data_IF_981642335584
#
_entry.id   IF_981642335584
#
_cell.length_a   1.000
_cell.length_b   1.000
_cell.length_c   1.000
_cell.angle_alpha   90.00
_cell.angle_beta   90.00
_cell.angle_gamma   90.00
#
_symmetry.space_group_name_H-M   'P 1'
#
loop_
_entity.id
_entity.type
_entity.pdbx_description
1 polymer ?
#
# COMPACT_ATOMS: atom_id res chain seq x y z
N UNK A 1 -19.27 2.03 -3.67
CA UNK A 1 -18.53 2.42 -1.85
C UNK A 1 -19.64 2.07 -1.01
N UNK A 2 -19.80 1.13 -0.55
CA UNK A 2 -20.45 0.90 0.63
C UNK A 2 -20.19 1.80 1.97
N UNK A 3 -21.28 2.07 2.65
CA UNK A 3 -21.15 2.88 3.70
C UNK A 3 -20.51 2.17 4.94
N UNK A 4 -20.55 0.32 4.91
CA UNK A 4 -19.77 0.10 5.85
C UNK A 4 -18.19 -0.01 5.25
N UNK A 5 -17.78 0.25 3.88
CA UNK A 5 -16.10 1.14 3.59
C UNK A 5 -16.10 2.32 4.04
N UNK A 6 -16.70 3.27 4.48
CA UNK A 6 -16.79 4.76 4.41
C UNK A 6 -16.59 4.72 6.03
N UNK A 7 -17.26 3.95 6.88
CA UNK A 7 -16.97 4.10 8.41
C UNK A 7 -15.38 2.96 8.65
N UNK A 8 -14.99 2.15 8.26
CA UNK A 8 -14.24 2.00 8.36
C UNK A 8 -12.56 2.91 8.07
N UNK A 9 -12.80 3.45 6.59
CA UNK A 9 -11.90 4.14 6.20
C UNK A 9 -11.97 5.56 7.28
N UNK A 10 -12.91 6.00 7.95
CA UNK A 10 -13.39 7.11 9.07
C UNK A 10 -12.55 6.47 10.43
N UNK A 11 -12.69 5.38 10.99
CA UNK A 11 -12.73 4.67 12.05
C UNK A 11 -11.08 4.10 12.09
N UNK A 12 -10.21 4.04 10.56
CA UNK A 12 -8.64 4.14 11.32
C UNK A 12 -8.29 4.92 10.58
N UNK A 13 -8.43 6.39 9.93
CA UNK A 13 -8.72 7.13 9.96
C UNK A 13 -8.52 7.83 11.34
N UNK A 14 -8.99 7.71 11.97
CA UNK A 14 -9.45 8.62 13.56
C UNK A 14 -8.57 7.85 14.18
N UNK A 15 -8.16 6.63 14.23
CA UNK A 15 -7.53 5.55 15.19
C UNK A 15 -5.91 6.65 14.70
N UNK A 16 -5.19 6.40 13.59
CA UNK A 16 -3.98 7.25 13.21
C UNK A 16 -3.82 8.28 14.11
N UNK A 17 -4.58 9.41 13.76
CA UNK A 17 -5.03 10.50 13.76
C UNK A 17 -4.18 10.44 16.14
N UNK A 18 -4.46 9.57 16.80
CA UNK A 18 -4.21 9.10 18.35
C UNK A 18 -3.57 8.34 18.49
N UNK A 19 -2.56 7.92 17.38
CA UNK A 19 -1.23 7.37 17.85
C UNK A 19 -0.20 8.17 18.02
N UNK A 20 -0.03 9.32 18.89
CA UNK A 20 1.43 9.47 18.34
C UNK A 20 2.33 9.07 19.32
N UNK A 21 2.21 8.21 19.85
CA UNK A 21 3.50 7.46 20.57
C UNK A 21 3.69 5.58 19.92
N UNK A 22 4.42 5.19 19.19
CA UNK A 22 4.69 3.98 18.23
C UNK A 22 5.60 3.46 19.54
N UNK A 23 4.77 2.94 19.98
CA UNK A 23 5.19 2.11 21.46
C UNK A 23 4.45 0.43 20.43
N UNK A 24 5.35 -0.41 21.16
CA UNK A 24 4.77 -1.72 20.94
C UNK A 24 3.47 -2.30 21.36
N UNK A 25 2.59 -1.59 22.51
CA UNK A 25 1.57 -1.70 23.02
C UNK A 25 0.95 -1.08 22.01
N UNK A 26 0.98 -0.05 21.32
CA UNK A 26 -0.16 0.62 20.51
C UNK A 26 -0.21 0.02 19.08
N UNK A 27 1.35 -0.57 18.78
CA UNK A 27 1.09 -1.03 17.47
C UNK A 27 0.28 -2.30 17.49
N UNK A 28 0.42 -3.39 18.35
CA UNK A 28 -0.22 -4.06 19.10
C UNK A 28 -1.84 -4.28 18.82
N UNK A 29 -2.49 -3.19 19.51
CA UNK A 29 -3.35 -2.41 19.42
C UNK A 29 -4.11 -1.95 18.23
N UNK A 30 -3.56 -1.13 17.46
CA UNK A 30 -3.90 -1.15 16.21
C UNK A 30 -3.77 -2.21 15.27
N UNK A 31 -2.92 -3.57 15.51
CA UNK A 31 -2.94 -4.50 14.64
C UNK A 31 -4.46 -5.36 15.29
N UNK A 32 -4.62 -5.66 16.50
CA UNK A 32 -5.93 -6.20 16.43
C UNK A 32 -7.09 -5.01 16.23
N UNK A 33 -7.12 -3.94 15.99
CA UNK A 33 -8.33 -3.23 15.22
C UNK A 33 -8.59 -3.44 13.78
N UNK A 34 -7.09 -3.42 13.18
CA UNK A 34 -7.30 -3.99 11.90
C UNK A 34 -8.00 -5.16 11.64
N UNK A 35 -7.89 -6.10 12.41
CA UNK A 35 -7.62 -7.77 12.19
C UNK A 35 -9.16 -7.66 12.03
N UNK A 36 -10.08 -7.20 13.28
CA UNK A 36 -11.36 -6.85 13.59
C UNK A 36 -12.45 -6.15 12.72
N UNK A 37 -11.41 -5.18 11.75
CA UNK A 37 -11.67 -4.15 10.29
C UNK A 37 -11.62 -4.86 8.96
N UNK A 38 -10.88 -5.85 9.38
CA UNK A 38 -10.73 -6.96 7.67
C UNK A 38 -11.52 -7.65 7.70
N UNK A 39 -11.92 -7.35 5.90
CA UNK A 39 -12.78 -7.92 5.25
C UNK A 39 -12.62 -9.49 4.87
N UNK A 40 -11.90 -9.85 4.57
CA UNK A 40 -11.07 -11.08 4.23
C UNK A 40 -11.00 -12.32 5.35
N UNK A 41 -11.36 -13.75 5.55
CA UNK A 41 -10.65 -14.49 6.58
C UNK A 41 -8.72 -14.67 6.27
N UNK A 42 -8.79 -14.11 5.10
CA UNK A 42 -7.37 -14.36 4.47
C UNK A 42 -6.17 -12.83 5.31
N UNK A 43 -7.41 -12.19 4.90
CA UNK A 43 -6.84 -10.71 5.84
C UNK A 43 -6.63 -10.90 7.42
N UNK A 44 -7.25 -11.38 7.83
CA UNK A 44 -7.29 -11.38 9.34
C UNK A 44 -5.87 -12.49 9.81
N UNK A 45 -6.09 -13.83 9.13
CA UNK A 45 -4.64 -14.24 9.14
C UNK A 45 -3.41 -13.84 9.41
N UNK A 46 -3.17 -13.07 7.83
CA UNK A 46 -2.23 -12.45 7.84
C UNK A 46 -1.55 -11.20 8.80
N UNK A 47 -2.59 -10.51 9.49
CA UNK A 47 -2.72 -8.88 10.62
C UNK A 47 -2.50 -10.35 11.87
N UNK A 48 -3.20 -11.22 12.04
CA UNK A 48 -2.37 -11.90 12.93
C UNK A 48 -1.27 -12.85 13.06
N UNK A 49 -0.71 -12.83 12.08
CA UNK A 49 0.78 -13.73 11.42
C UNK A 49 1.78 -12.61 11.73
N UNK A 50 1.27 -10.90 11.52
CA UNK A 50 1.91 -9.75 11.63
C UNK A 50 2.24 -9.26 13.26
N UNK A 51 0.89 -9.32 14.02
CA UNK A 51 0.84 -8.97 15.27
C UNK A 51 1.58 -10.25 15.92
N UNK A 52 1.80 -11.54 15.84
CA UNK A 52 2.41 -12.56 16.61
C UNK A 52 4.06 -11.97 16.57
N UNK A 53 4.50 -11.68 15.19
CA UNK A 53 5.57 -11.41 14.70
C UNK A 53 6.39 -10.06 15.89
N UNK A 54 5.18 -9.03 15.74
CA UNK A 54 5.57 -8.05 16.69
C UNK A 54 5.50 -8.40 18.41
N UNK A 55 4.93 -9.27 18.62
CA UNK A 55 4.61 -9.50 19.97
C UNK A 55 5.98 -10.15 20.41
N UNK A 56 6.66 -11.12 19.44
CA UNK A 56 7.88 -12.04 19.50
C UNK A 56 8.78 -10.72 19.42
N UNK A 57 9.24 -9.54 19.59
CA UNK A 57 9.99 -8.46 19.32
C UNK A 57 10.87 -8.68 17.57
N UNK A 58 9.65 -9.47 16.81
CA UNK A 58 11.00 -9.79 15.39
C UNK A 58 11.27 -7.88 14.71
N UNK A 59 12.52 -8.20 13.99
CA UNK A 59 13.07 -7.21 13.35
C UNK A 59 12.52 -5.69 12.53
N UNK A 60 11.02 -6.85 12.29
CA UNK A 60 9.83 -6.17 11.27
C UNK A 60 9.49 -4.99 12.39
N UNK A 61 9.47 -5.19 13.80
CA UNK A 61 8.72 -4.07 14.37
C UNK A 61 9.87 -2.53 14.56
N UNK A 62 11.11 -3.14 14.54
CA UNK A 62 11.74 -1.34 14.16
C UNK A 62 11.39 -0.79 13.19
N UNK A 63 10.76 -1.14 12.28
CA UNK A 63 10.28 -0.23 10.76
C UNK A 63 9.02 0.00 11.08
N UNK A 64 8.37 -0.61 11.84
CA UNK A 64 6.71 -0.28 11.93
C UNK A 64 6.61 1.08 13.19
N UNK A 65 7.83 0.72 14.23
CA UNK A 65 8.36 2.27 15.09
C UNK A 65 8.88 3.31 14.24
N UNK A 66 9.51 3.10 13.67
CA UNK A 66 10.48 4.19 12.94
C UNK A 66 9.43 5.05 11.78
N UNK A 67 8.56 3.79 10.96
CA UNK A 67 7.45 4.78 10.11
C UNK A 67 6.74 5.46 11.34
N UNK A 68 6.40 5.10 12.13
CA UNK A 68 5.08 5.89 13.01
C UNK A 68 5.57 6.44 13.79
N UNK A 69 6.66 7.15 14.49
CA UNK A 69 7.82 7.55 15.12
C UNK A 69 8.14 8.84 14.47
N UNK A 70 9.23 8.75 13.31
CA UNK A 70 10.03 9.86 12.57
C UNK A 70 8.69 9.90 11.86
N UNK A 71 8.20 10.02 10.78
CA UNK A 71 7.89 10.34 9.44
C UNK A 71 7.22 11.69 10.37
N UNK A 72 6.79 12.73 9.29
CA UNK A 72 6.01 13.99 9.37
C UNK A 72 4.47 13.59 9.84
N UNK A 73 3.84 14.25 10.33
CA UNK A 73 2.39 13.62 10.82
C UNK A 73 1.78 13.50 9.34
N UNK A 74 2.04 14.86 8.39
CA UNK A 74 1.07 14.69 7.20
C UNK A 74 1.21 13.13 6.25
N UNK A 75 2.86 12.95 6.20
CA UNK A 75 3.16 11.47 5.99
C UNK A 75 3.01 10.32 6.24
N UNK A 76 2.98 10.57 7.54
CA UNK A 76 2.32 9.19 8.55
C UNK A 76 0.73 8.84 8.26
N UNK A 77 0.03 9.96 8.24
CA UNK A 77 -1.10 9.86 8.13
C UNK A 77 -1.88 9.48 6.19
N UNK A 78 -1.13 9.87 5.61
CA UNK A 78 -1.37 9.22 4.09
C UNK A 78 -0.58 8.10 3.78
N UNK A 79 0.30 7.39 4.73
CA UNK A 79 1.00 6.62 4.51
C UNK A 79 -0.03 5.48 5.13
N UNK A 80 -0.81 5.74 6.35
CA UNK A 80 -1.54 4.76 7.17
C UNK A 80 -2.70 4.55 6.38
N UNK A 81 -3.40 6.00 5.85
CA UNK A 81 -4.69 5.91 5.45
C UNK A 81 -4.41 5.15 3.49
N UNK A 82 -3.51 5.43 2.52
CA UNK A 82 -3.54 5.16 1.59
C UNK A 82 -2.24 3.76 1.58
N UNK A 83 -2.05 2.98 2.48
CA UNK A 83 -1.10 2.03 2.31
C UNK A 83 -2.08 1.06 2.88
N UNK A 84 -2.15 1.01 4.45
CA UNK A 84 -2.33 0.16 5.27
C UNK A 84 -4.13 0.43 5.09
N UNK A 85 -5.12 1.33 4.63
CA UNK A 85 -6.32 1.36 4.66
C UNK A 85 -6.85 0.63 3.55
N UNK A 86 -6.45 1.59 2.42
CA UNK A 86 -6.71 1.29 1.02
C UNK A 86 -6.30 0.59 0.26
N UNK A 87 -5.17 0.27 0.40
CA UNK A 87 -4.24 -0.90 -0.25
C UNK A 87 -4.56 -2.07 0.01
N UNK A 88 -3.74 -2.26 1.59
CA UNK A 88 -4.11 -3.63 2.28
C UNK A 88 -5.63 -4.22 2.71
N UNK A 89 -6.29 -3.43 3.20
CA UNK A 89 -7.37 -3.45 4.15
C UNK A 89 -8.82 -3.45 2.60
N UNK A 90 -8.86 -2.89 2.18
CA UNK A 90 -10.06 -2.24 1.56
C UNK A 90 -9.33 -2.73 0.09
N UNK A 91 -8.71 -2.56 -0.76
CA UNK A 91 -7.74 -3.04 -1.70
C UNK A 91 -8.24 -4.18 -2.01
N UNK A 92 -7.80 -5.35 -0.64
CA UNK A 92 -7.83 -6.92 -1.04
C UNK A 92 -8.88 -7.71 -1.61
N UNK A 93 -9.98 -7.02 -0.78
CA UNK A 93 -11.55 -7.27 -1.23
C UNK A 93 -12.23 -7.03 -2.83
N UNK A 94 -11.34 -5.21 -3.16
CA UNK A 94 -11.41 -5.35 -4.19
C UNK A 94 -11.19 -5.92 -6.07
N UNK A 95 -9.45 -6.21 -5.13
CA UNK A 95 -9.27 -7.18 -6.06
C UNK A 95 -9.36 -8.63 -6.05
N UNK A 96 -10.12 -9.39 -4.92
CA UNK A 96 -10.84 -10.51 -4.56
C UNK A 96 -11.88 -10.78 -5.71
N UNK A 97 -12.64 -9.42 -5.38
CA UNK A 97 -13.73 -9.70 -6.99
C UNK A 97 -13.59 -9.40 -8.22
N UNK A 98 -12.67 -8.54 -8.67
CA UNK A 98 -11.92 -8.75 -10.10
C UNK A 98 -11.47 -9.91 -10.33
N UNK A 99 -10.87 -10.37 -9.25
CA UNK A 99 -9.90 -12.40 -9.81
C UNK A 99 -11.19 -12.99 -9.72
N UNK A 100 -12.38 -13.03 -8.81
CA UNK A 100 -13.37 -14.19 -9.11
C UNK A 100 -14.32 -13.53 -10.58
N UNK A 101 -14.39 -12.47 -10.41
CA UNK A 101 -15.24 -12.02 -11.82
C UNK A 101 -14.16 -12.21 -13.38
N UNK A 102 -12.95 -12.12 -13.23
CA UNK A 102 -11.79 -12.03 -14.62
C UNK A 102 -11.32 -13.22 -14.65
N UNK A 103 -11.06 -14.26 -13.81
CA UNK A 103 -10.00 -15.41 -13.61
C UNK A 103 -8.45 -14.80 -13.23
N UNK A 104 -8.43 -14.00 -13.48
CA UNK A 104 -6.90 -13.02 -12.94
C UNK A 104 -6.62 -11.79 -11.98
N UNK A 105 -5.53 -11.66 -11.16
CA UNK A 105 -4.96 -10.58 -10.68
C UNK A 105 -4.97 -9.26 -11.07
N UNK A 106 -5.62 -8.02 -10.95
CA UNK A 106 -5.40 -6.99 -11.71
C UNK A 106 -3.79 -6.37 -11.24
N UNK A 107 -2.68 -6.02 -11.92
CA UNK A 107 -1.88 -5.85 -11.70
C UNK A 107 -1.49 -4.88 -10.48
N UNK A 108 -0.75 -4.60 -9.39
CA UNK A 108 -0.53 -3.62 -8.28
C UNK A 108 0.86 -3.05 -8.81
N UNK A 109 1.54 -2.78 -9.86
CA UNK A 109 2.29 -2.27 -10.44
C UNK A 109 2.53 -1.73 -11.63
N UNK A 110 2.10 -0.23 -12.07
CA UNK A 110 2.14 -0.43 -13.44
C UNK A 110 3.51 0.21 -13.98
N UNK A 111 4.83 -0.09 -14.36
CA UNK A 111 5.74 0.45 -15.00
C UNK A 111 5.52 1.00 -16.43
N UNK A 112 5.54 2.68 -16.65
CA UNK A 112 5.29 2.89 -18.02
C UNK A 112 6.87 4.09 -18.41
N UNK A 113 7.17 3.80 -19.25
CA UNK A 113 8.59 4.83 -19.90
C UNK A 113 7.72 5.90 -20.84
N UNK A 114 6.98 6.78 -20.60
CA UNK A 114 6.75 7.63 -21.42
C UNK A 114 7.71 8.70 -22.83
N UNK A 115 8.83 8.11 -22.52
CA UNK A 115 10.39 8.59 -23.26
C UNK A 115 11.18 7.66 -23.05
N UNK A 116 11.69 7.07 -24.32
CA UNK A 116 13.35 6.77 -24.24
C UNK A 116 14.02 7.61 -24.33
N UNK A 117 13.96 8.77 -24.79
CA UNK A 117 15.32 9.78 -24.65
C UNK A 117 15.81 9.96 -23.76
N UNK A 118 17.06 9.61 -23.21
CA UNK A 118 18.42 10.08 -22.35
C UNK A 118 19.27 10.06 -22.92
N UNK A 119 20.08 11.62 -23.12
CA UNK A 119 21.39 11.39 -23.47
C UNK A 119 22.63 11.46 -22.79
N UNK A 120 22.33 10.32 -21.95
CA UNK A 120 23.23 9.98 -20.77
C UNK A 120 23.91 8.19 -21.56
N UNK A 121 25.10 7.50 -21.12
CA UNK A 121 25.64 6.73 -21.53
C UNK A 121 26.20 5.55 -19.80
N UNK A 122 25.22 5.52 -18.96
CA UNK A 122 25.37 4.92 -17.88
C UNK A 122 26.10 3.34 -18.42
N UNK A 123 27.42 2.80 -17.93
CA UNK A 123 27.15 1.44 -17.62
C UNK A 123 25.97 0.57 -17.16
N UNK A 124 25.64 -0.13 -17.22
CA UNK A 124 24.52 -0.76 -16.68
C UNK A 124 23.34 -0.84 -16.92
N UNK A 125 23.12 0.25 -17.91
CA UNK A 125 21.89 0.89 -18.27
C UNK A 125 20.58 -0.58 -18.96
N UNK A 126 19.78 -0.72 -18.66
CA UNK A 126 19.12 -1.86 -18.94
C UNK A 126 18.56 -1.29 -20.21
N UNK A 127 18.01 0.00 -20.46
CA UNK A 127 17.16 0.69 -21.28
C UNK A 127 18.43 1.33 -22.85
N UNK A 128 19.53 1.01 -22.83
CA UNK A 128 20.64 1.76 -23.66
C UNK A 128 19.81 1.14 -24.80
N UNK A 129 19.85 -0.07 -24.94
CA UNK A 129 19.37 -0.44 -26.84
C UNK A 129 18.17 -0.09 -27.17
N UNK A 130 17.47 0.22 -25.71
CA UNK A 130 15.87 0.42 -26.37
C UNK A 130 16.20 1.62 -27.83
N UNK A 131 15.27 1.64 -28.49
CA UNK A 131 14.66 2.66 -29.10
C UNK A 131 13.82 3.88 -29.13
N UNK A 132 15.14 5.06 -29.61
CA UNK A 132 14.96 6.25 -28.69
C UNK A 132 14.00 7.33 -29.30
N UNK A 133 13.51 7.11 -31.09
CA UNK A 133 12.68 7.86 -31.26
C UNK A 133 11.46 8.06 -30.71
N UNK A 134 10.62 6.66 -30.92
CA UNK A 134 9.56 6.73 -30.00
C UNK A 134 9.02 7.01 -28.97
N UNK A 135 8.18 8.42 -28.78
CA UNK A 135 7.63 8.46 -27.21
C UNK A 135 6.16 8.68 -27.25
N UNK A 136 5.78 7.83 -26.22
CA UNK A 136 4.18 7.10 -26.20
C UNK A 136 3.59 8.60 -26.08
N UNK A 137 2.38 8.52 -26.95
CA UNK A 137 1.31 9.35 -27.24
C UNK A 137 0.50 9.87 -26.00
N UNK A 138 0.65 11.31 -25.80
CA UNK A 138 0.17 11.51 -24.71
C UNK A 138 -1.53 11.43 -23.83
N UNK A 139 -2.12 10.73 -25.13
CA UNK A 139 -3.65 10.49 -25.05
C UNK A 139 -3.50 8.78 -24.98
N UNK A 140 -2.48 8.27 -25.03
CA UNK A 140 -2.41 6.95 -24.66
C UNK A 140 -2.06 6.72 -23.29
N UNK A 141 -1.03 7.82 -22.83
CA UNK A 141 -0.90 7.76 -21.11
C UNK A 141 -2.07 8.02 -20.98
N UNK A 142 -3.11 9.02 -21.28
CA UNK A 142 -4.29 9.57 -20.22
C UNK A 142 -4.65 8.11 -20.14
N UNK A 143 -4.73 7.38 -21.23
CA UNK A 143 -6.16 6.01 -21.36
C UNK A 143 -5.45 4.92 -19.99
N UNK A 144 -3.80 5.03 -20.06
CA UNK A 144 -3.69 3.77 -19.52
C UNK A 144 -3.61 4.66 -18.05
N UNK A 145 -3.54 5.45 -17.51
CA UNK A 145 -3.71 5.84 -16.23
C UNK A 145 -5.21 6.65 -15.53
N UNK A 146 -6.44 6.55 -16.05
CA UNK A 146 -7.73 6.96 -16.42
C UNK A 146 -8.36 5.70 -15.72
#
# INVERSE_FOLDING_TARGET
>A
MGISDFLKRWSVKRLVKYLPVASKENILRLARMVEKIAITPEDKERIRFVREKFQSDHPSLIYAKEVLGRLHPNCRNKFSINFIVNHLIIGDGVRKRFRDEKGFLPPIAILISPSMKCNLRCQGCYAADYEKEEDLALETMNKIVK
#
